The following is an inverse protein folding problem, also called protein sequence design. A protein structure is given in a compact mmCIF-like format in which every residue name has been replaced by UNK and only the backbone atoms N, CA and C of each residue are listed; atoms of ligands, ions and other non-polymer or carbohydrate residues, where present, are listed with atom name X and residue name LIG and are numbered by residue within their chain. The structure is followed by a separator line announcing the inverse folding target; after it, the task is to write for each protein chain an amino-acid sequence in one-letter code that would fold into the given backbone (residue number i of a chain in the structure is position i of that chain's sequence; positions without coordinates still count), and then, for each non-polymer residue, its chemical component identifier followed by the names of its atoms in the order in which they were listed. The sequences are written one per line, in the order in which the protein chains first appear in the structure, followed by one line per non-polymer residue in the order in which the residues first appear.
data_IF_142888472142
#
_entry.id   IF_142888472142
#
_cell.length_a   1.000
_cell.length_b   1.000
_cell.length_c   1.000
_cell.angle_alpha   90.00
_cell.angle_beta   90.00
_cell.angle_gamma   90.00
#
_symmetry.space_group_name_H-M   'P 1'
#
loop_
_entity.id
_entity.type
_entity.pdbx_description
1 polymer ?
#
# COMPACT_ATOMS: atom_id res chain seq x y z
N UNK A 1 54.56 10.70 -22.14
CA UNK A 1 53.54 10.88 -21.42
C UNK A 1 52.25 11.46 -21.66
N UNK A 2 52.12 11.43 -23.14
CA UNK A 2 50.85 11.74 -23.34
C UNK A 2 49.36 10.82 -23.89
N UNK A 3 50.23 9.80 -23.86
CA UNK A 3 49.60 7.93 -23.85
C UNK A 3 48.60 7.44 -23.09
N UNK A 4 49.01 7.85 -22.19
CA UNK A 4 48.65 7.34 -20.35
C UNK A 4 47.59 8.11 -20.17
N UNK A 5 47.71 9.40 -20.59
CA UNK A 5 46.75 10.78 -19.87
C UNK A 5 45.34 10.11 -20.83
N UNK A 6 45.55 10.00 -22.51
CA UNK A 6 44.49 9.29 -23.36
C UNK A 6 43.66 8.12 -22.81
N UNK A 7 44.38 7.14 -22.14
CA UNK A 7 43.88 6.11 -21.36
C UNK A 7 42.70 6.47 -20.11
N UNK A 8 43.18 7.07 -19.07
CA UNK A 8 42.33 7.90 -18.05
C UNK A 8 41.14 8.25 -18.88
N UNK A 9 41.19 9.32 -19.61
CA UNK A 9 39.83 9.52 -20.18
C UNK A 9 38.95 8.86 -21.02
N UNK A 10 39.34 7.76 -21.41
CA UNK A 10 38.84 7.00 -22.09
C UNK A 10 37.27 5.73 -21.17
N UNK A 11 38.58 5.92 -19.72
CA UNK A 11 37.31 4.71 -18.73
C UNK A 11 36.26 5.90 -18.11
N UNK A 12 37.13 7.11 -17.97
CA UNK A 12 35.56 7.93 -17.26
C UNK A 12 34.45 7.97 -18.04
N UNK A 13 34.52 7.84 -19.79
CA UNK A 13 33.00 7.92 -20.76
C UNK A 13 32.27 6.79 -20.65
N UNK A 14 32.84 5.60 -20.39
CA UNK A 14 32.02 4.17 -20.10
C UNK A 14 30.88 4.18 -19.15
N UNK A 15 31.45 4.72 -17.99
CA UNK A 15 30.13 5.22 -16.49
C UNK A 15 28.82 5.69 -16.62
N UNK A 16 28.54 6.17 -17.79
CA UNK A 16 27.25 7.21 -17.89
C UNK A 16 25.99 6.18 -18.64
N UNK A 17 26.25 5.03 -17.67
CA UNK A 17 24.35 4.27 -18.11
C UNK A 17 23.38 5.42 -17.35
N UNK A 18 23.15 6.41 -18.38
CA UNK A 18 21.76 6.73 -17.86
C UNK A 18 20.80 5.72 -17.29
N UNK A 19 21.09 5.09 -15.82
CA UNK A 19 19.72 5.39 -15.50
C UNK A 19 18.09 5.48 -15.82
N UNK A 20 17.58 4.94 -16.31
CA UNK A 20 16.26 5.29 -16.61
C UNK A 20 15.41 6.30 -15.59
N UNK A 21 15.65 6.68 -15.08
CA UNK A 21 14.53 6.77 -13.91
C UNK A 21 13.05 6.71 -14.16
N UNK A 22 12.29 5.69 -13.83
CA UNK A 22 11.04 4.84 -14.08
C UNK A 22 10.74 6.16 -13.20
N UNK A 23 10.11 7.04 -14.00
CA UNK A 23 9.06 8.00 -13.41
C UNK A 23 8.23 7.55 -12.08
N UNK A 24 8.50 7.39 -11.12
CA UNK A 24 8.08 7.08 -9.89
C UNK A 24 6.39 7.49 -9.69
N UNK A 25 5.43 6.80 -10.02
CA UNK A 25 4.12 6.98 -9.82
C UNK A 25 3.98 7.47 -8.57
N UNK A 26 3.11 8.74 -8.58
CA UNK A 26 2.99 9.29 -7.37
C UNK A 26 1.54 8.32 -6.93
N UNK A 27 1.55 8.00 -5.78
CA UNK A 27 1.01 7.30 -5.09
C UNK A 27 -0.75 7.50 -5.22
N UNK A 28 -1.57 6.48 -5.03
CA UNK A 28 -2.88 7.06 -5.26
C UNK A 28 -3.58 7.15 -4.08
N UNK A 29 -4.35 8.10 -3.92
CA UNK A 29 -5.22 8.35 -2.88
C UNK A 29 -6.31 7.32 -2.55
N UNK A 30 -6.46 6.27 -1.30
CA UNK A 30 -7.52 5.61 -1.34
C UNK A 30 -7.94 5.20 0.54
N UNK A 31 -9.18 5.26 0.77
CA UNK A 31 -10.19 5.11 1.79
C UNK A 31 -9.80 3.42 2.05
N UNK A 32 -9.68 2.96 3.27
CA UNK A 32 -10.18 2.04 3.64
C UNK A 32 -11.01 1.74 4.41
N UNK A 33 -12.64 1.58 4.57
CA UNK A 33 -13.52 0.96 5.24
C UNK A 33 -13.47 0.39 5.77
N UNK A 34 -14.40 0.27 6.80
CA UNK A 34 -14.35 -0.62 8.60
C UNK A 34 -14.53 -2.24 7.82
N UNK A 35 -14.64 -3.01 8.20
CA UNK A 35 -14.63 -4.87 7.62
C UNK A 35 -15.62 -5.27 7.84
N UNK A 36 -16.67 -5.40 7.30
CA UNK A 36 -17.87 -6.30 7.92
C UNK A 36 -17.71 -7.72 7.89
N UNK A 37 -18.55 -8.26 8.78
CA UNK A 37 -18.36 -9.79 8.85
C UNK A 37 -19.80 -10.29 7.97
N UNK A 38 -19.34 -10.76 6.76
CA UNK A 38 -20.57 -11.82 6.18
C UNK A 38 -20.09 -13.06 6.22
N UNK A 39 -21.06 -13.61 7.05
CA UNK A 39 -20.84 -14.90 7.33
C UNK A 39 -22.40 -15.90 6.35
N UNK A 40 -21.62 -16.41 5.71
CA UNK A 40 -22.61 -17.45 4.54
C UNK A 40 -22.57 -18.77 5.33
N UNK A 41 -22.59 -19.16 6.32
CA UNK A 41 -22.14 -20.12 6.74
C UNK A 41 -23.49 -20.65 7.34
N UNK A 42 -24.13 -22.33 7.49
CA UNK A 42 -24.70 -23.04 8.15
C UNK A 42 -25.61 -22.04 9.46
N UNK A 43 -24.72 -21.94 10.20
CA UNK A 43 -24.57 -21.10 11.48
C UNK A 43 -25.23 -19.29 11.29
N UNK A 44 -24.86 -18.81 10.35
CA UNK A 44 -25.11 -17.52 9.85
C UNK A 44 -26.36 -17.20 10.78
N UNK A 45 -26.86 -15.88 11.53
CA UNK A 45 -27.83 -15.35 12.25
C UNK A 45 -28.06 -16.30 13.71
N UNK A 46 -27.66 -17.57 13.58
CA UNK A 46 -27.73 -17.78 14.95
C UNK A 46 -26.50 -17.74 16.57
N UNK A 47 -25.78 -17.29 15.82
CA UNK A 47 -24.54 -16.66 16.74
C UNK A 47 -24.82 -15.42 16.05
N UNK A 48 -25.41 -14.34 17.02
CA UNK A 48 -24.67 -13.20 16.90
C UNK A 48 -23.25 -12.28 16.88
N UNK A 49 -22.50 -11.63 16.44
CA UNK A 49 -21.55 -11.14 16.31
C UNK A 49 -20.73 -10.60 17.87
N UNK A 50 -19.50 -11.28 18.37
CA UNK A 50 -19.47 -10.86 19.69
C UNK A 50 -18.07 -9.72 19.75
N UNK A 51 -17.91 -9.66 20.95
CA UNK A 51 -16.36 -8.86 21.45
C UNK A 51 -15.44 -8.87 20.83
N UNK A 52 -15.18 -10.04 20.18
CA UNK A 52 -13.94 -10.39 19.79
C UNK A 52 -14.40 -10.72 17.83
N UNK A 53 -15.09 -10.24 17.33
CA UNK A 53 -15.41 -10.57 16.04
C UNK A 53 -15.40 -8.74 16.02
N UNK A 54 -16.21 -7.91 16.39
CA UNK A 54 -15.89 -6.62 16.35
C UNK A 54 -14.59 -6.63 16.66
N UNK A 55 -13.78 -7.14 17.73
CA UNK A 55 -12.18 -6.34 17.85
C UNK A 55 -11.38 -6.56 16.32
N UNK A 56 -11.76 -8.22 16.39
CA UNK A 56 -10.72 -8.99 15.09
C UNK A 56 -11.22 -8.15 13.19
N UNK A 57 -12.44 -7.55 13.22
CA UNK A 57 -12.81 -6.67 12.47
C UNK A 57 -11.54 -5.35 11.94
N UNK A 58 -11.75 -4.66 13.38
CA UNK A 58 -11.04 -3.72 13.33
C UNK A 58 -9.70 -3.82 13.21
N UNK A 59 -8.96 -4.69 13.75
CA UNK A 59 -7.24 -5.21 13.86
C UNK A 59 -7.67 -5.28 12.26
N UNK A 60 -8.08 -6.18 11.75
CA UNK A 60 -8.07 -6.76 10.10
C UNK A 60 -8.00 -5.19 9.03
N UNK A 61 -9.14 -4.35 9.54
CA UNK A 61 -9.10 -3.65 8.92
C UNK A 61 -7.61 -1.99 9.03
N UNK A 62 -7.18 -1.61 10.27
CA UNK A 62 -5.59 -1.33 10.54
C UNK A 62 -4.77 -2.43 9.45
N UNK A 63 -4.73 -3.72 9.71
CA UNK A 63 -3.33 -4.48 8.80
C UNK A 63 -3.43 -4.05 7.27
N UNK A 64 -5.07 -3.88 7.15
CA UNK A 64 -4.93 -3.61 5.39
C UNK A 64 -4.56 -2.12 5.48
N UNK A 65 -5.04 -1.05 6.18
CA UNK A 65 -4.52 0.22 6.36
C UNK A 65 -2.72 0.26 6.21
N UNK A 66 -2.14 -0.24 7.02
CA UNK A 66 -0.89 -0.79 7.10
C UNK A 66 -0.18 -1.33 5.71
N UNK A 67 -0.94 -2.53 4.88
CA UNK A 67 -0.07 -2.76 4.42
C UNK A 67 0.12 -2.38 2.87
N UNK A 68 -1.37 -1.40 2.81
CA UNK A 68 -1.59 -0.41 1.63
C UNK A 68 -0.69 0.61 1.78
N UNK A 69 -0.47 1.07 2.78
CA UNK A 69 0.79 2.36 3.09
C UNK A 69 2.16 2.03 2.98
N UNK A 70 2.06 0.73 3.36
CA UNK A 70 4.01 0.07 3.11
C UNK A 70 3.85 -0.13 1.88
N UNK A 71 2.83 -0.36 0.93
CA UNK A 71 3.29 -0.30 -0.70
C UNK A 71 4.09 0.54 -0.93
N UNK A 72 3.93 1.71 -0.58
CA UNK A 72 4.47 3.12 -1.97
C UNK A 72 3.45 3.41 -2.49
N UNK A 73 2.65 2.43 -3.30
CA UNK A 73 1.95 2.32 -4.26
C UNK A 73 0.75 3.28 -3.54
N UNK A 74 0.14 3.69 -2.42
CA UNK A 74 -0.97 4.01 -1.75
C UNK A 74 -0.83 4.90 -0.54
N UNK A 75 -1.69 6.15 -0.84
CA UNK A 75 -1.60 6.91 0.37
C UNK A 75 -2.96 7.14 0.95
N UNK A 76 -3.31 6.15 2.05
CA UNK A 76 -4.29 5.79 3.18
C UNK A 76 -4.51 7.17 3.38
N UNK A 77 -6.04 7.28 3.37
CA UNK A 77 -6.76 8.76 3.80
C UNK A 77 -7.88 8.68 4.45
N UNK A 78 -7.75 9.06 5.79
CA UNK A 78 -8.95 8.62 6.66
C UNK A 78 -10.47 10.09 6.31
N UNK A 79 -11.43 9.14 5.23
CA UNK A 79 -12.61 9.93 5.70
C UNK A 79 -13.74 9.98 7.03
N UNK A 80 -14.48 10.75 7.46
CA UNK A 80 -14.97 10.48 8.61
C UNK A 80 -16.24 9.69 8.26
N UNK A 81 -16.38 8.70 8.75
CA UNK A 81 -17.73 7.82 8.52
C UNK A 81 -18.91 8.33 8.38
N UNK A 82 -19.71 8.53 7.00
CA UNK A 82 -20.38 9.31 6.27
C UNK A 82 -21.68 7.69 6.93
N UNK A 83 -22.19 7.89 7.70
CA UNK A 83 -23.90 6.99 8.56
C UNK A 83 -24.61 6.61 7.47
N UNK A 84 -24.38 5.91 6.46
CA UNK A 84 -24.93 5.30 5.40
C UNK A 84 -25.79 4.24 6.28
N UNK A 85 -27.30 4.57 7.24
CA UNK A 85 -28.15 3.62 7.30
C UNK A 85 -28.10 2.56 6.31
N UNK A 86 -27.79 1.69 6.43
CA UNK A 86 -28.06 0.23 6.04
C UNK A 86 -29.65 0.24 6.00
N UNK A 87 -30.33 0.28 4.96
CA UNK A 87 -31.80 0.11 4.71
C UNK A 87 -32.11 -1.11 4.39
#
# INVERSE_FOLDING_TARGET
MRIRILTVLMTLLVGTCTFAHAQQTKPVSIEVFPFELEDKSAGAGIIPPDEHDRRYLSESAQVAKDMLSQSGRFTVVDAPATDEQAV
#
